data_IF_400656004807
#
_entry.id   IF_400656004807
#
_cell.length_a   1.000
_cell.length_b   1.000
_cell.length_c   1.000
_cell.angle_alpha   90.00
_cell.angle_beta   90.00
_cell.angle_gamma   90.00
#
_symmetry.space_group_name_H-M   'P 1'
#
loop_
_entity.id
_entity.type
_entity.pdbx_description
1 polymer ?
#
# COMPACT_ATOMS: atom_id res chain seq x y z
N UNK A 1 -32.92 -2.10 2.03
CA UNK A 1 -31.94 -2.98 0.61
C UNK A 1 -31.69 -1.50 -0.25
N UNK A 2 -30.64 -1.32 -0.67
CA UNK A 2 -29.50 -0.24 -0.79
C UNK A 2 -29.49 -0.05 -2.24
N UNK A 3 -30.52 1.02 -3.09
CA UNK A 3 -30.74 0.90 -4.42
C UNK A 3 -29.70 1.86 -4.74
N UNK A 4 -28.47 0.57 -5.38
CA UNK A 4 -27.98 1.23 -6.38
C UNK A 4 -28.23 2.31 -7.06
N UNK A 5 -29.07 2.06 -7.95
CA UNK A 5 -28.93 3.13 -8.92
C UNK A 5 -30.02 4.04 -8.73
N UNK A 6 -30.81 4.36 -7.64
CA UNK A 6 -31.43 5.64 -7.46
C UNK A 6 -30.29 6.31 -6.52
N UNK A 7 -29.34 5.84 -5.60
CA UNK A 7 -28.16 6.29 -5.76
C UNK A 7 -27.27 6.96 -6.81
N UNK A 8 -26.83 6.61 -8.05
CA UNK A 8 -26.23 7.01 -9.29
C UNK A 8 -26.79 8.07 -10.05
N UNK A 9 -28.68 7.43 -9.99
CA UNK A 9 -29.43 8.98 -10.02
C UNK A 9 -29.15 9.93 -9.39
N UNK A 10 -29.19 10.51 -7.94
CA UNK A 10 -29.09 10.98 -7.44
C UNK A 10 -28.11 12.13 -7.19
N UNK A 11 -26.94 11.24 -7.28
CA UNK A 11 -25.27 11.56 -7.54
C UNK A 11 -25.31 12.82 -8.60
N UNK A 12 -25.96 12.65 -10.01
CA UNK A 12 -25.99 12.79 -11.10
C UNK A 12 -26.61 14.09 -10.73
N UNK A 13 -26.06 15.35 -11.16
CA UNK A 13 -26.47 16.62 -11.52
C UNK A 13 -25.96 17.54 -12.84
N UNK A 14 -26.82 18.40 -13.46
CA UNK A 14 -26.77 18.52 -14.92
C UNK A 14 -25.11 18.83 -15.54
N UNK A 15 -24.79 17.77 -16.46
CA UNK A 15 -23.62 17.13 -16.82
C UNK A 15 -22.32 16.69 -16.30
N UNK A 16 -22.70 16.77 -14.60
CA UNK A 16 -21.52 16.21 -13.66
C UNK A 16 -21.82 15.62 -12.82
N UNK A 17 -20.93 15.66 -11.94
CA UNK A 17 -21.27 14.76 -10.36
C UNK A 17 -21.26 15.82 -9.27
N UNK A 18 -22.12 15.62 -8.81
CA UNK A 18 -22.74 16.46 -7.41
C UNK A 18 -21.75 16.44 -5.95
N UNK A 19 -20.63 16.81 -6.14
CA UNK A 19 -19.71 16.82 -5.17
C UNK A 19 -20.31 16.51 -3.52
N UNK A 20 -21.40 17.81 -3.37
CA UNK A 20 -21.61 17.18 -2.03
C UNK A 20 -22.49 15.84 -1.84
N UNK A 21 -23.11 15.71 -2.58
CA UNK A 21 -23.78 13.84 -2.58
C UNK A 21 -22.99 13.04 -2.46
N UNK A 22 -21.92 13.35 -3.48
CA UNK A 22 -20.85 12.52 -3.52
C UNK A 22 -19.54 11.63 -2.16
N UNK A 23 -19.30 13.36 -1.61
CA UNK A 23 -18.81 13.26 -0.49
C UNK A 23 -19.65 12.53 0.92
N UNK A 24 -21.20 12.71 1.19
CA UNK A 24 -22.00 12.51 1.82
C UNK A 24 -22.14 10.63 1.74
N UNK A 25 -21.62 10.41 0.53
CA UNK A 25 -21.95 8.77 0.71
C UNK A 25 -20.36 8.29 0.21
N UNK A 26 -19.51 8.75 -0.38
CA UNK A 26 -18.15 8.50 0.07
C UNK A 26 -18.14 8.61 1.69
N UNK A 27 -18.16 9.16 2.62
CA UNK A 27 -18.41 9.10 3.58
C UNK A 27 -18.84 7.67 4.42
N UNK A 28 -20.03 7.20 3.76
CA UNK A 28 -20.86 6.00 4.16
C UNK A 28 -20.29 4.61 3.79
N UNK A 29 -19.05 4.79 2.56
CA UNK A 29 -17.69 4.04 2.93
C UNK A 29 -16.86 3.85 3.55
N UNK A 30 -16.55 5.02 3.46
CA UNK A 30 -15.16 5.20 4.96
C UNK A 30 -15.66 5.23 6.16
N UNK A 31 -16.82 5.16 6.35
CA UNK A 31 -16.98 5.14 7.90
C UNK A 31 -17.61 3.72 8.45
N UNK A 32 -16.93 2.99 8.96
CA UNK A 32 -17.27 2.04 9.84
C UNK A 32 -15.78 1.22 9.16
N UNK A 33 -14.96 0.90 11.23
CA UNK A 33 -15.31 1.79 11.95
C UNK A 33 -13.91 2.20 12.62
N UNK A 34 -13.79 3.13 13.05
CA UNK A 34 -13.04 3.54 14.71
C UNK A 34 -13.87 3.18 15.54
N UNK A 35 -14.93 2.45 15.49
CA UNK A 35 -15.41 1.17 17.09
C UNK A 35 -14.49 0.46 17.01
N UNK A 36 -13.05 0.56 17.75
CA UNK A 36 -12.41 -1.05 18.15
C UNK A 36 -13.59 -1.54 19.17
N UNK A 37 -14.57 -2.49 18.08
CA UNK A 37 -14.76 -3.68 18.94
C UNK A 37 -13.20 -4.80 18.90
N UNK A 38 -12.66 -4.86 19.80
CA UNK A 38 -11.33 -6.00 19.78
C UNK A 38 -12.69 -7.50 19.23
N UNK A 39 -13.05 -7.42 17.99
CA UNK A 39 -13.32 -8.58 17.54
C UNK A 39 -12.19 -9.23 17.33
N UNK A 40 -11.78 -10.27 18.32
CA UNK A 40 -11.38 -11.32 18.55
C UNK A 40 -10.22 -11.46 17.37
N UNK A 41 -9.08 -10.69 17.48
CA UNK A 41 -7.88 -11.00 16.18
C UNK A 41 -7.14 -12.29 17.14
N UNK A 42 -7.53 -13.33 15.62
CA UNK A 42 -6.37 -14.50 15.57
C UNK A 42 -5.11 -14.08 16.86
N UNK A 43 -4.97 -14.09 17.96
CA UNK A 43 -3.70 -14.30 18.25
C UNK A 43 -2.28 -15.48 18.33
N UNK A 44 -2.83 -16.35 17.65
CA UNK A 44 -2.31 -17.37 16.62
C UNK A 44 -2.70 -18.56 15.59
N UNK A 45 -2.61 -17.20 14.83
CA UNK A 45 -2.86 -17.82 13.19
C UNK A 45 -1.56 -19.04 13.22
N UNK A 46 -2.40 -19.97 12.57
CA UNK A 46 -1.66 -21.09 11.61
C UNK A 46 -1.30 -20.84 10.28
N UNK A 47 -0.31 -20.27 9.72
CA UNK A 47 -0.07 -20.93 7.98
C UNK A 47 0.21 -21.86 7.38
N UNK A 48 -0.15 -22.41 6.52
CA UNK A 48 0.44 -23.44 5.48
C UNK A 48 1.63 -23.39 4.67
N UNK A 49 1.56 -21.37 4.40
CA UNK A 49 2.41 -21.17 3.03
C UNK A 49 2.81 -19.43 3.89
N UNK A 50 4.11 -19.20 3.74
CA UNK A 50 4.63 -17.70 4.57
C UNK A 50 3.85 -16.45 4.03
N UNK A 51 2.84 -15.90 5.36
CA UNK A 51 2.03 -15.09 5.10
C UNK A 51 2.87 -13.84 4.72
N UNK A 52 4.48 -13.50 5.10
CA UNK A 52 4.97 -12.46 4.60
C UNK A 52 5.82 -12.37 3.05
N UNK A 53 4.50 -12.95 2.01
CA UNK A 53 5.09 -13.60 0.45
C UNK A 53 5.42 -11.77 -0.16
N UNK A 54 4.49 -10.91 0.33
CA UNK A 54 5.05 -9.54 -0.29
C UNK A 54 6.05 -9.09 0.42
N UNK A 55 6.89 -9.05 1.00
CA UNK A 55 8.20 -8.56 1.78
C UNK A 55 7.67 -7.49 3.39
N UNK A 56 8.30 -6.85 3.15
CA UNK A 56 7.94 -5.63 3.95
C UNK A 56 8.36 -4.34 3.45
N UNK A 57 7.99 -3.22 4.36
CA UNK A 57 8.19 -1.92 3.51
C UNK A 57 8.33 -0.67 5.12
N UNK A 58 8.93 0.08 4.63
CA UNK A 58 8.84 1.29 5.12
C UNK A 58 8.62 2.48 4.59
N UNK A 59 8.23 4.15 5.42
CA UNK A 59 8.05 5.10 4.59
C UNK A 59 7.64 6.18 4.86
N UNK A 60 7.40 6.97 4.70
CA UNK A 60 6.85 8.53 4.90
C UNK A 60 7.48 8.95 6.45
N UNK A 61 9.16 8.74 6.67
CA UNK A 61 9.54 9.24 7.71
C UNK A 61 9.80 10.96 8.18
N UNK A 62 10.16 10.96 9.18
CA UNK A 62 10.47 12.40 9.73
C UNK A 62 11.61 11.82 10.99
N UNK A 63 12.11 13.20 11.75
CA UNK A 63 13.06 13.19 12.30
C UNK A 63 12.62 12.39 13.56
N UNK A 64 11.73 11.68 14.07
CA UNK A 64 10.86 11.16 15.29
C UNK A 64 10.09 9.41 14.91
N UNK A 65 9.58 9.74 13.70
CA UNK A 65 9.05 8.84 13.57
C UNK A 65 8.97 8.15 12.05
N UNK A 66 8.78 6.62 11.83
CA UNK A 66 8.36 5.86 10.48
C UNK A 66 7.44 5.63 10.59
N UNK A 67 6.67 5.16 9.27
CA UNK A 67 5.74 3.80 8.62
C UNK A 67 6.18 2.80 8.89
N UNK A 68 6.19 1.29 9.28
CA UNK A 68 6.35 0.54 8.74
C UNK A 68 5.13 0.05 8.33
N UNK A 69 5.42 -1.30 7.41
CA UNK A 69 4.03 -1.86 6.47
C UNK A 69 4.05 -3.01 6.10
N UNK A 70 3.30 -4.15 6.92
CA UNK A 70 3.22 -5.50 5.92
C UNK A 70 2.06 -6.03 5.23
N UNK A 71 1.83 -6.24 4.32
CA UNK A 71 0.46 -7.45 4.52
C UNK A 71 0.91 -9.01 4.44
N UNK A 72 -0.49 -9.69 4.96
CA UNK A 72 -0.54 -11.11 5.23
C UNK A 72 -1.42 -11.54 4.11
N UNK A 73 -0.06 -12.19 3.36
CA UNK A 73 -0.70 -12.99 2.33
C UNK A 73 -0.54 -14.22 1.86
N UNK A 74 -0.60 -15.72 2.13
CA UNK A 74 -0.09 -16.71 1.81
C UNK A 74 -0.13 -17.05 0.63
N UNK A 75 -1.50 -16.86 -0.46
CA UNK A 75 -1.16 -16.91 -1.33
C UNK A 75 -1.67 -15.45 -1.89
N UNK A 76 -0.68 -14.76 -2.49
CA UNK A 76 -0.82 -13.40 -3.06
C UNK A 76 -1.89 -13.19 -4.12
N UNK A 77 -2.11 -13.81 -5.44
CA UNK A 77 -2.62 -14.04 -6.23
C UNK A 77 -4.29 -14.79 -6.24
N UNK A 78 -4.42 -15.61 -4.97
CA UNK A 78 -5.86 -16.07 -4.75
C UNK A 78 -6.98 -14.90 -4.24
N UNK A 79 -7.65 -15.08 -4.33
CA UNK A 79 -9.27 -14.11 -3.47
C UNK A 79 -8.55 -14.33 -2.17
N UNK A 80 -8.52 -12.53 -1.68
CA UNK A 80 -8.32 -12.23 -0.21
C UNK A 80 -6.99 -12.66 0.35
N UNK A 81 -6.30 -12.84 -0.70
CA UNK A 81 -4.90 -13.28 -0.63
C UNK A 81 -4.49 -14.26 0.15
N UNK A 82 -5.63 -15.76 0.19
CA UNK A 82 -5.45 -16.62 0.86
C UNK A 82 -6.02 -16.70 2.52
N UNK A 83 -6.39 -15.13 3.00
CA UNK A 83 -6.81 -15.07 4.27
C UNK A 83 -8.11 -15.16 4.61
N UNK A 84 -8.53 -15.79 5.93
CA UNK A 84 -9.93 -16.06 6.08
C UNK A 84 -10.60 -14.55 6.85
N UNK A 85 -12.02 -14.51 6.92
CA UNK A 85 -12.88 -13.05 7.42
C UNK A 85 -12.29 -12.50 8.62
N UNK A 86 -11.47 -13.30 8.90
CA UNK A 86 -10.70 -12.61 10.68
C UNK A 86 -9.89 -11.71 10.64
N UNK A 87 -9.83 -11.06 11.74
CA UNK A 87 -8.39 -10.19 11.81
C UNK A 87 -8.03 -11.24 12.76
N UNK A 88 -6.47 -10.73 12.08
CA UNK A 88 -5.22 -11.23 13.17
C UNK A 88 -4.22 -10.64 13.59
N UNK A 89 -3.97 -10.57 14.62
CA UNK A 89 -3.05 -9.91 15.57
C UNK A 89 -1.38 -10.33 15.19
N UNK A 90 -0.68 -9.00 15.18
CA UNK A 90 0.64 -9.19 13.84
C UNK A 90 1.68 -8.62 15.13
N UNK A 91 2.63 -8.90 15.68
CA UNK A 91 3.63 -8.32 16.54
C UNK A 91 4.42 -7.89 15.34
N UNK A 92 5.09 -6.15 16.44
CA UNK A 92 6.36 -5.93 15.33
C UNK A 92 7.12 -5.47 16.77
N UNK A 93 8.88 -5.26 16.25
CA UNK A 93 9.27 -4.92 17.06
C UNK A 93 10.49 -3.80 16.01
N UNK A 94 11.26 -2.88 16.47
CA UNK A 94 12.15 -2.33 15.89
C UNK A 94 13.43 -2.54 17.00
N UNK A 95 15.04 -2.43 16.59
CA UNK A 95 15.76 -2.20 16.94
C UNK A 95 16.93 -1.94 16.37
N UNK A 96 18.09 -1.23 17.43
CA UNK A 96 19.03 -0.72 16.91
C UNK A 96 20.38 -1.12 16.31
N UNK A 97 20.26 -2.56 15.89
CA UNK A 97 20.59 -3.49 15.22
C UNK A 97 20.06 -4.65 14.57
N UNK A 98 20.29 -4.90 13.51
CA UNK A 98 20.16 -6.42 12.66
C UNK A 98 19.36 -7.43 13.78
N UNK A 99 20.29 -7.93 14.55
CA UNK A 99 19.94 -8.90 15.27
C UNK A 99 19.01 -8.97 16.02
N UNK A 100 18.34 -7.39 16.40
CA UNK A 100 17.43 -7.51 17.63
C UNK A 100 17.90 -7.31 19.06
N UNK A 101 19.31 -7.48 19.83
CA UNK A 101 19.64 -7.52 20.56
C UNK A 101 19.64 -5.90 21.41
N UNK A 102 19.01 -5.21 20.96
CA UNK A 102 18.78 -3.44 21.38
C UNK A 102 17.20 -3.25 20.45
N UNK A 103 16.25 -3.89 21.34
CA UNK A 103 14.95 -3.30 20.94
C UNK A 103 14.43 -2.41 21.23
N UNK A 104 14.06 -0.99 20.65
CA UNK A 104 13.91 0.29 21.30
C UNK A 104 12.07 0.34 20.95
N UNK A 105 12.02 -0.58 19.93
CA UNK A 105 10.29 -0.27 20.23
C UNK A 105 9.37 -1.55 20.08
N UNK A 106 8.45 -1.90 20.20
CA UNK A 106 7.10 -2.97 20.00
C UNK A 106 6.18 -2.71 20.13
N UNK A 107 5.30 -3.55 19.42
CA UNK A 107 3.82 -3.64 20.21
C UNK A 107 2.89 -4.45 19.26
N UNK A 108 1.54 -4.82 18.86
CA UNK A 108 0.85 -5.42 18.41
C UNK A 108 -0.03 -4.36 17.73
N UNK A 109 -0.12 -4.50 15.96
CA UNK A 109 -1.19 -4.53 15.41
C UNK A 109 -2.20 -5.65 14.56
N UNK A 110 -3.45 -4.94 13.86
CA UNK A 110 -4.16 -5.83 13.75
C UNK A 110 -4.33 -5.85 12.29
N UNK A 111 -4.20 -6.88 11.64
CA UNK A 111 -4.51 -7.54 10.02
C UNK A 111 -6.09 -7.65 9.98
N UNK A 112 -6.95 -6.50 9.20
CA UNK A 112 -7.91 -6.74 9.57
C UNK A 112 -8.28 -6.88 7.75
N UNK A 113 -9.64 -7.85 7.54
CA UNK A 113 -9.79 -8.23 6.15
C UNK A 113 -10.64 -6.87 5.22
N UNK A 114 -10.88 -5.77 6.02
CA UNK A 114 -11.11 -4.82 4.99
C UNK A 114 -10.36 -3.96 5.30
N UNK A 115 -9.06 -4.26 5.31
CA UNK A 115 -7.38 -3.37 4.47
C UNK A 115 -7.33 -4.47 4.15
N UNK A 116 -7.54 -5.82 3.86
CA UNK A 116 -6.81 -6.49 2.69
C UNK A 116 -5.95 -7.50 3.66
N UNK A 117 -6.05 -7.25 4.98
CA UNK A 117 -4.97 -7.93 6.33
C UNK A 117 -3.74 -7.25 5.77
N UNK A 118 -3.68 -6.04 5.69
CA UNK A 118 -2.75 -4.57 5.71
C UNK A 118 -1.97 -4.57 7.23
N UNK A 119 -1.35 -3.90 7.31
CA UNK A 119 -0.06 -3.55 8.74
C UNK A 119 0.28 -2.20 8.52
N UNK A 120 -0.23 -1.09 9.19
CA UNK A 120 0.77 0.32 9.20
C UNK A 120 0.89 0.86 10.27
N UNK A 121 2.04 0.77 10.59
CA UNK A 121 2.33 1.15 11.86
C UNK A 121 3.33 2.65 12.33
N UNK A 122 2.62 3.26 12.62
CA UNK A 122 3.45 4.79 12.85
C UNK A 122 4.12 4.81 14.22
N UNK A 123 5.54 3.99 14.11
CA UNK A 123 6.27 4.53 15.27
C UNK A 123 6.90 5.42 15.73
N UNK A 124 6.36 5.88 16.47
CA UNK A 124 7.05 7.46 17.40
C UNK A 124 8.21 7.10 18.12
N UNK A 125 8.89 8.38 18.99
CA UNK A 125 9.68 8.30 19.76
C UNK A 125 11.42 8.32 19.28
N UNK A 126 11.42 7.35 17.99
CA UNK A 126 12.75 7.41 17.56
C UNK A 126 13.44 8.79 17.43
N UNK A 127 14.85 8.59 17.72
CA UNK A 127 16.42 9.38 17.50
C UNK A 127 16.30 10.39 15.96
N UNK A 128 16.17 11.19 15.71
CA UNK A 128 16.31 11.61 14.57
C UNK A 128 17.98 11.18 13.89
N UNK A 129 18.05 10.94 12.71
CA UNK A 129 18.89 11.08 11.47
C UNK A 129 19.30 9.52 12.01
N UNK A 130 18.34 8.50 12.36
CA UNK A 130 19.29 7.38 12.75
C UNK A 130 18.71 5.92 11.79
N UNK A 131 19.45 5.28 11.53
CA UNK A 131 18.93 3.37 11.30
C UNK A 131 18.52 2.76 12.29
N UNK A 132 17.55 1.93 12.04
CA UNK A 132 16.97 0.85 12.49
C UNK A 132 16.47 -0.37 11.86
N UNK A 133 16.32 -1.23 12.66
CA UNK A 133 16.21 -2.69 12.15
C UNK A 133 15.00 -2.90 12.77
N UNK A 134 13.80 -3.59 11.56
CA UNK A 134 12.30 -3.96 11.87
C UNK A 134 11.83 -5.55 11.47
N UNK A 135 11.06 -5.76 12.32
CA UNK A 135 10.31 -6.90 11.95
C UNK A 135 8.94 -7.18 11.85
N UNK A 136 7.76 -8.32 11.69
CA UNK A 136 6.89 -8.31 12.02
C UNK A 136 6.79 -9.81 12.53
N UNK A 137 5.89 -10.21 13.23
CA UNK A 137 5.28 -11.80 13.15
C UNK A 137 3.87 -11.87 13.58
N UNK A 138 3.26 -12.98 12.74
CA UNK A 138 1.76 -13.33 13.09
C UNK A 138 2.11 -14.90 13.12
N UNK A 139 1.34 -15.57 14.70
CA UNK A 139 1.76 -16.33 15.03
C UNK A 139 3.22 -16.78 15.17
N UNK A 140 3.40 -17.98 14.56
CA UNK A 140 5.17 -18.73 14.50
C UNK A 140 5.42 -18.12 13.44
N UNK A 141 4.79 -17.36 12.40
CA UNK A 141 5.83 -17.22 11.18
C UNK A 141 5.94 -15.79 11.37
N UNK A 142 7.73 -15.72 10.64
CA UNK A 142 8.53 -14.25 10.55
C UNK A 142 8.52 -13.52 9.46
N UNK A 143 8.74 -12.24 9.15
CA UNK A 143 8.75 -11.25 8.19
C UNK A 143 9.96 -11.28 8.04
N UNK A 144 10.72 -11.10 6.93
CA UNK A 144 11.86 -10.74 6.75
C UNK A 144 12.10 -10.00 7.64
N UNK A 145 13.64 -9.50 7.60
CA UNK A 145 14.05 -8.45 8.09
C UNK A 145 13.92 -6.86 7.84
N UNK A 146 13.56 -6.13 7.72
CA UNK A 146 13.80 -4.62 7.09
C UNK A 146 14.60 -3.42 7.64
N UNK A 147 15.16 -2.64 6.88
CA UNK A 147 15.77 -1.16 7.60
C UNK A 147 14.95 -0.05 7.19
N UNK A 148 15.32 0.54 8.09
CA UNK A 148 14.77 1.97 8.11
C UNK A 148 15.61 3.56 8.44
N UNK A 149 14.89 4.71 8.00
CA UNK A 149 16.01 5.37 8.93
C UNK A 149 14.94 6.91 8.77
N UNK A 150 15.14 7.45 10.05
CA UNK A 150 14.57 8.38 10.49
C UNK A 150 14.75 9.97 10.04
N UNK A 151 14.92 11.00 9.58
CA UNK A 151 14.91 12.05 9.07
C UNK A 151 15.68 12.96 9.83
N UNK A 152 16.77 13.40 9.39
CA UNK A 152 17.81 14.64 10.51
C UNK A 152 16.50 15.71 11.05
N UNK A 153 16.80 16.38 12.33
CA UNK A 153 16.22 17.59 12.63
C UNK A 153 15.53 18.83 11.37
N UNK A 154 14.78 18.96 11.37
CA UNK A 154 14.46 20.39 10.65
C UNK A 154 15.79 21.38 10.70
N UNK A 155 16.13 21.65 11.78
CA UNK A 155 17.35 22.51 12.13
C UNK A 155 18.75 22.20 11.66
N UNK A 156 18.99 20.65 11.53
CA UNK A 156 20.19 20.25 11.05
C UNK A 156 20.04 19.62 9.32
N UNK A 157 21.85 20.70 8.81
CA UNK A 157 21.66 20.17 7.38
C UNK A 157 22.65 18.65 7.62
N UNK A 158 22.33 17.18 6.98
CA UNK A 158 23.35 16.48 6.79
C UNK A 158 24.58 16.89 5.93
N UNK A 159 25.25 16.13 6.13
CA UNK A 159 26.44 16.24 5.47
C UNK A 159 26.51 15.51 3.96
N UNK A 160 25.24 14.73 3.93
CA UNK A 160 25.25 14.16 1.99
C UNK A 160 23.99 13.08 2.51
N UNK A 161 23.33 13.40 1.27
CA UNK A 161 21.97 12.63 1.22
C UNK A 161 21.73 12.31 -0.12
N UNK A 162 21.96 10.26 0.50
CA UNK A 162 21.99 9.38 -0.73
C UNK A 162 20.32 8.57 -1.11
N UNK A 163 19.72 9.44 -2.29
CA UNK A 163 18.56 9.05 -2.72
C UNK A 163 18.57 8.56 -4.37
N UNK A 164 17.40 7.27 -4.51
CA UNK A 164 16.78 6.99 -5.78
C UNK A 164 15.80 7.96 -6.08
N UNK A 165 15.48 8.30 -7.13
CA UNK A 165 13.49 7.80 -8.02
C UNK A 165 13.10 6.72 -9.09
N UNK A 166 12.24 5.90 -8.81
CA UNK A 166 12.08 5.27 -10.15
C UNK A 166 10.06 5.55 -10.27
N UNK A 167 9.96 5.17 -11.20
CA UNK A 167 8.33 5.28 -12.04
C UNK A 167 8.56 3.65 -12.83
N UNK A 168 6.73 3.77 -13.44
CA UNK A 168 6.91 3.22 -14.61
C UNK A 168 7.53 1.79 -14.41
N UNK A 169 7.22 0.74 -13.53
CA UNK A 169 7.43 0.16 -13.48
C UNK A 169 6.66 -1.30 -14.09
N UNK A 170 6.19 -1.55 -15.70
CA UNK A 170 5.28 -2.02 -15.94
C UNK A 170 5.65 -3.78 -16.14
N UNK A 171 4.85 -4.20 -15.38
CA UNK A 171 5.42 -5.89 -15.09
C UNK A 171 5.51 -6.77 -16.02
N UNK A 172 5.03 -6.79 -17.13
CA UNK A 172 5.00 -7.69 -18.72
C UNK A 172 5.69 -6.77 -19.44
N UNK A 173 6.77 -5.80 -19.07
CA UNK A 173 7.56 -5.01 -20.01
C UNK A 173 8.62 -5.58 -19.69
N UNK A 174 9.50 -6.11 -18.49
CA UNK A 174 10.66 -6.45 -18.16
C UNK A 174 10.84 -7.21 -17.03
N UNK A 175 11.80 -7.82 -16.61
CA UNK A 175 12.24 -7.84 -15.27
C UNK A 175 12.87 -6.58 -14.58
N UNK A 176 12.62 -6.85 -13.02
CA UNK A 176 13.03 -5.94 -12.13
C UNK A 176 14.30 -5.38 -11.55
N UNK A 177 15.19 -6.19 -12.83
CA UNK A 177 16.47 -5.80 -12.58
C UNK A 177 17.22 -4.60 -12.22
N UNK A 178 16.65 -3.31 -12.47
CA UNK A 178 16.65 -2.16 -11.84
C UNK A 178 16.59 -2.16 -10.20
N UNK A 179 15.91 -2.70 -9.71
CA UNK A 179 15.82 -2.82 -8.08
C UNK A 179 17.15 -3.73 -7.66
N UNK A 180 17.37 -4.73 -8.21
CA UNK A 180 18.67 -5.14 -8.02
C UNK A 180 20.07 -4.51 -7.82
N UNK A 181 20.28 -3.87 -9.03
CA UNK A 181 20.89 -2.55 -8.88
C UNK A 181 20.87 -1.24 -7.42
N UNK A 182 19.57 -0.96 -7.67
CA UNK A 182 19.06 0.09 -6.72
C UNK A 182 19.30 -0.01 -5.24
N UNK A 183 19.41 -1.97 -4.64
CA UNK A 183 19.70 -2.37 -3.34
C UNK A 183 20.75 -2.30 -3.15
N UNK A 184 21.60 -2.26 -4.27
CA UNK A 184 23.01 -2.39 -3.88
C UNK A 184 24.05 -0.51 -3.53
N UNK A 185 23.29 0.21 -4.22
CA UNK A 185 23.86 1.58 -4.67
C UNK A 185 23.65 2.32 -2.87
N UNK A 186 23.30 1.61 -1.99
CA UNK A 186 23.06 2.21 0.05
C UNK A 186 22.45 3.51 -0.31
N UNK A 187 21.44 3.28 -0.31
CA UNK A 187 20.39 4.96 -0.46
C UNK A 187 19.54 4.97 0.78
N UNK A 188 19.69 6.29 1.29
CA UNK A 188 18.60 6.76 2.66
C UNK A 188 17.65 6.92 2.41
N UNK A 189 17.30 6.90 1.54
CA UNK A 189 15.52 7.21 0.69
C UNK A 189 15.26 6.84 -0.50
N UNK A 190 14.27 6.28 -1.23
CA UNK A 190 13.69 6.17 -2.86
C UNK A 190 12.50 6.72 -2.38
N UNK A 191 12.10 7.44 -3.71
CA UNK A 191 11.20 8.19 -4.35
C UNK A 191 10.32 7.45 -5.06
N UNK A 192 8.74 6.78 -5.35
CA UNK A 192 8.49 6.14 -6.47
C UNK A 192 7.02 7.42 -6.37
N UNK A 193 7.38 7.89 -8.30
CA UNK A 193 6.76 8.91 -8.62
C UNK A 193 5.99 8.57 -9.58
N UNK A 194 4.42 7.69 -9.42
CA UNK A 194 3.99 7.02 -10.06
C UNK A 194 4.09 5.55 -10.92
N UNK A 195 3.26 5.02 -11.83
CA UNK A 195 3.04 4.00 -12.44
C UNK A 195 3.64 2.88 -11.23
N UNK A 196 3.65 3.10 -10.15
CA UNK A 196 3.51 1.60 -9.60
C UNK A 196 3.08 0.26 -9.80
N UNK A 197 1.87 0.14 -10.51
CA UNK A 197 1.13 -0.70 -11.15
C UNK A 197 0.79 -0.03 -12.63
N UNK A 198 0.02 -0.85 -13.00
CA UNK A 198 -0.55 -1.04 -14.41
C UNK A 198 -2.11 -1.62 -14.46
N UNK A 199 -3.24 -0.86 -15.21
CA UNK A 199 -4.05 -1.56 -14.89
C UNK A 199 -4.83 -2.80 -15.99
N UNK A 200 -4.29 -2.56 -17.16
CA UNK A 200 -4.71 -3.14 -18.03
C UNK A 200 -5.09 -4.73 -18.28
N UNK A 201 -5.62 -5.61 -18.66
CA UNK A 201 -5.20 -7.11 -18.87
C UNK A 201 -4.08 -7.58 -20.06
N UNK A 202 -3.05 -8.39 -19.36
CA UNK A 202 -2.85 -8.84 -20.41
C UNK A 202 -2.89 -9.00 -22.05
N UNK A 203 -2.44 -8.27 -22.71
CA UNK A 203 -2.97 -7.91 -23.95
C UNK A 203 -1.67 -8.71 -25.24
N UNK A 204 -0.74 -8.94 -24.94
CA UNK A 204 0.83 -9.19 -25.13
C UNK A 204 1.16 -11.08 -24.84
N UNK A 205 0.36 -11.89 -25.82
CA UNK A 205 0.65 -13.35 -25.73
C UNK A 205 2.17 -13.40 -25.66
N UNK A 206 3.15 -12.90 -26.27
CA UNK A 206 4.79 -12.89 -26.43
C UNK A 206 5.33 -12.22 -25.11
N UNK A 207 4.62 -11.53 -24.37
CA UNK A 207 5.34 -10.76 -23.01
C UNK A 207 6.14 -12.10 -21.77
N UNK A 208 7.27 -11.56 -21.46
CA UNK A 208 7.51 -12.46 -20.37
C UNK A 208 7.63 -12.92 -19.53
N UNK A 209 6.54 -11.93 -18.75
CA UNK A 209 5.32 -11.81 -17.60
C UNK A 209 4.19 -11.49 -18.05
N UNK A 210 2.93 -11.88 -17.23
CA UNK A 210 1.43 -11.97 -18.05
C UNK A 210 1.01 -10.97 -16.74
N UNK A 211 -0.01 -10.15 -16.77
CA UNK A 211 -0.86 -9.13 -15.63
C UNK A 211 -1.74 -10.58 -15.52
N UNK A 212 -2.28 -10.90 -14.54
CA UNK A 212 -3.19 -11.55 -13.87
C UNK A 212 -4.47 -10.92 -14.06
N UNK A 213 -5.92 -11.46 -14.75
CA UNK A 213 -7.41 -11.22 -14.84
C UNK A 213 -7.44 -10.23 -15.64
N UNK A 214 -8.53 -10.03 -15.61
CA UNK A 214 -8.56 -8.75 -17.15
C UNK A 214 -8.04 -6.97 -16.10
N UNK A 215 -8.59 -6.15 -17.02
CA UNK A 215 -8.28 -4.81 -16.41
C UNK A 215 -9.01 -4.82 -15.24
N UNK A 216 -8.20 -3.97 -14.48
CA UNK A 216 -8.50 -3.92 -12.60
C UNK A 216 -10.09 -2.41 -12.53
N UNK A 217 -11.40 -2.90 -11.94
CA UNK A 217 -11.83 -2.09 -11.43
C UNK A 217 -12.08 -2.32 -10.29
N UNK A 218 -12.29 -3.02 -9.76
CA UNK A 218 -13.23 -4.09 -8.37
C UNK A 218 -11.97 -3.75 -7.36
N UNK A 219 -12.10 -3.66 -5.93
CA UNK A 219 -11.11 -3.63 -5.13
C UNK A 219 -10.26 -4.62 -4.99
N UNK A 220 -10.75 -5.87 -5.23
CA UNK A 220 -10.01 -7.27 -5.18
C UNK A 220 -9.18 -7.12 -6.29
N UNK A 221 -9.60 -6.72 -7.62
CA UNK A 221 -8.86 -6.70 -8.71
C UNK A 221 -7.51 -6.00 -8.20
N UNK A 222 -7.63 -4.59 -7.77
CA UNK A 222 -6.41 -3.78 -7.61
C UNK A 222 -5.74 -4.38 -6.56
N UNK A 223 -6.08 -5.05 -5.17
CA UNK A 223 -5.81 -5.79 -3.98
C UNK A 223 -4.50 -7.01 -5.28
N UNK A 224 -5.45 -7.52 -5.84
CA UNK A 224 -4.54 -8.88 -6.94
C UNK A 224 -3.57 -8.03 -7.82
N UNK A 225 -4.06 -7.16 -8.66
CA UNK A 225 -2.54 -6.23 -9.20
C UNK A 225 -1.23 -5.78 -8.16
N UNK A 226 -1.56 -5.00 -7.34
CA UNK A 226 -0.70 -4.83 -6.40
C UNK A 226 0.20 -5.87 -6.05
N UNK A 227 -0.58 -7.28 -5.55
CA UNK A 227 -0.08 -8.21 -4.66
C UNK A 227 0.66 -8.79 -6.41
N UNK A 228 0.85 -8.89 -7.42
CA UNK A 228 1.36 -9.39 -8.18
C UNK A 228 2.55 -8.70 -8.59
N UNK A 229 2.76 -7.16 -8.50
CA UNK A 229 3.77 -6.44 -8.80
C UNK A 229 4.30 -6.39 -7.59
N UNK A 230 4.22 -6.92 -6.17
CA UNK A 230 4.73 -6.58 -5.10
C UNK A 230 5.61 -7.94 -4.64
N UNK A 231 4.89 -8.95 -5.18
CA UNK A 231 5.62 -10.65 -5.13
C UNK A 231 6.40 -10.89 -5.46
N UNK A 232 7.20 -9.48 -7.26
CA UNK A 232 8.94 -9.83 -7.46
C UNK A 232 10.04 -9.56 -6.05
N UNK A 233 10.36 -10.42 -6.23
CA UNK A 233 11.81 -10.45 -5.18
C UNK A 233 12.59 -9.61 -4.86
N UNK A 234 12.66 -8.81 -6.28
CA UNK A 234 13.57 -7.69 -6.03
C UNK A 234 12.86 -6.34 -6.15
N UNK A 235 11.68 -6.40 -6.32
CA UNK A 235 11.36 -5.30 -5.71
C UNK A 235 10.63 -5.53 -4.03
N UNK A 236 10.48 -6.05 -3.41
CA UNK A 236 10.10 -6.08 -2.26
C UNK A 236 11.37 -6.03 -1.68
N UNK A 237 11.77 -7.12 -1.95
CA UNK A 237 13.39 -6.84 -1.53
C UNK A 237 14.33 -5.33 -1.38
N UNK A 238 14.18 -4.44 -2.19
CA UNK A 238 14.30 -3.11 -2.28
C UNK A 238 13.71 -2.68 -1.44
N UNK A 239 12.49 -2.48 -0.98
CA UNK A 239 11.42 -2.67 -0.15
C UNK A 239 12.22 -2.78 1.29
N UNK A 240 12.62 -3.18 1.80
CA UNK A 240 13.33 -3.96 3.00
C UNK A 240 14.28 -3.01 3.24
N UNK A 241 14.92 -2.49 2.46
CA UNK A 241 16.58 -1.76 2.84
C UNK A 241 16.60 -0.12 2.96
N UNK A 242 15.43 0.72 2.58
CA UNK A 242 15.57 1.70 3.05
C UNK A 242 14.31 2.33 3.21
N UNK A 243 13.63 3.48 3.49
CA UNK A 243 12.50 4.29 4.09
C UNK A 243 11.71 4.42 2.55
N UNK A 244 10.52 4.50 1.43
CA UNK A 244 10.15 4.61 0.53
C UNK A 244 9.29 6.14 0.58
N UNK A 245 9.55 6.86 -0.53
CA UNK A 245 8.32 8.03 -0.06
C UNK A 245 7.55 7.89 -1.74
N UNK A 246 6.21 7.81 -1.88
CA UNK A 246 5.58 7.06 -2.97
C UNK A 246 4.53 8.20 -3.02
N UNK A 247 4.54 8.49 -4.23
CA UNK A 247 3.17 8.95 -4.59
C UNK A 247 2.65 8.29 -6.21
N UNK A 248 1.45 8.44 -6.83
CA UNK A 248 0.58 7.80 -7.83
C UNK A 248 1.04 8.83 -9.21
N UNK A 249 0.97 8.06 -9.81
CA UNK A 249 0.38 8.83 -11.19
C UNK A 249 -0.77 7.57 -11.96
N UNK A 250 -1.05 8.03 -12.90
CA UNK A 250 -2.24 7.76 -14.03
C UNK A 250 -2.57 6.39 -13.61
N UNK A 251 -1.57 5.38 -13.69
CA UNK A 251 -1.66 3.92 -14.20
C UNK A 251 -2.14 3.28 -12.64
N UNK A 252 -2.03 3.65 -11.37
CA UNK A 252 -2.20 3.62 -10.20
C UNK A 252 -3.84 3.44 -10.30
N UNK A 253 -4.49 4.04 -11.07
CA UNK A 253 -5.91 3.81 -11.16
C UNK A 253 -6.44 3.95 -12.86
N UNK A 254 -6.47 4.61 -13.66
CA UNK A 254 -6.64 4.46 -15.35
C UNK A 254 -5.91 5.53 -16.14
N UNK A 255 -5.79 4.66 -17.25
CA UNK A 255 -4.62 5.47 -17.92
C UNK A 255 -5.40 7.19 -18.15
N UNK A 256 -4.17 8.14 -18.51
CA UNK A 256 -4.38 9.99 -18.78
C UNK A 256 -5.71 9.71 -18.07
N UNK A 257 -5.98 9.56 -16.96
CA UNK A 257 -7.41 10.09 -15.61
C UNK A 257 -6.57 11.84 -15.41
N UNK A 258 -7.66 12.45 -15.51
CA UNK A 258 -7.82 13.92 -15.42
C UNK A 258 -8.88 14.36 -14.59
N UNK A 259 -8.67 14.12 -13.56
CA UNK A 259 -9.16 14.51 -11.75
C UNK A 259 -10.52 13.55 -11.95
N UNK A 260 -11.82 13.73 -12.18
CA UNK A 260 -13.13 12.82 -12.36
C UNK A 260 -13.26 12.37 -14.09
N UNK A 261 -12.43 12.81 -14.54
CA UNK A 261 -12.50 12.50 -16.28
C UNK A 261 -11.47 11.15 -16.17
N UNK A 262 -12.20 9.89 -17.46
CA UNK A 262 -11.77 9.37 -17.89
C UNK A 262 -10.79 9.70 -19.28
N UNK A 263 -10.09 8.65 -19.61
CA UNK A 263 -9.77 8.80 -21.13
C UNK A 263 -10.52 8.83 -22.29
N UNK A 264 -11.03 7.53 -21.79
CA UNK A 264 -12.45 7.13 -22.80
C UNK A 264 -13.86 8.08 -22.72
N UNK A 265 -14.25 8.69 -24.12
CA UNK A 265 -15.69 9.54 -23.58
C UNK A 265 -16.87 8.84 -23.15
N UNK A 266 -16.78 7.45 -22.68
CA UNK A 266 -17.80 6.58 -23.32
C UNK A 266 -18.25 6.02 -21.65
N UNK A 267 -17.44 6.78 -20.37
CA UNK A 267 -17.18 6.25 -18.99
C UNK A 267 -18.13 6.99 -18.17
N UNK A 268 -18.81 5.98 -17.32
CA UNK A 268 -19.99 6.96 -16.47
C UNK A 268 -19.02 7.22 -15.38
N UNK A 269 -19.03 8.85 -14.91
CA UNK A 269 -18.46 9.54 -13.57
C UNK A 269 -18.51 9.04 -12.55
N UNK A 270 -19.88 8.23 -12.59
CA UNK A 270 -19.87 7.53 -11.07
C UNK A 270 -19.31 6.52 -10.99
N UNK A 271 -19.34 5.61 -12.40
CA UNK A 271 -18.72 4.11 -12.21
C UNK A 271 -17.04 4.44 -12.08
N UNK A 272 -16.19 5.28 -12.66
CA UNK A 272 -15.01 5.66 -12.43
C UNK A 272 -14.76 6.62 -11.24
N UNK A 273 -15.49 7.31 -10.71
CA UNK A 273 -15.44 7.53 -8.96
C UNK A 273 -15.05 6.64 -8.26
N UNK A 274 -16.17 5.27 -8.26
CA UNK A 274 -16.44 4.32 -8.06
C UNK A 274 -14.84 3.37 -8.04
N UNK A 275 -14.19 3.17 -9.36
CA UNK A 275 -13.09 2.71 -9.62
C UNK A 275 -12.14 3.64 -8.40
N UNK A 276 -11.93 4.74 -8.60
CA UNK A 276 -10.84 5.89 -8.42
C UNK A 276 -10.98 5.41 -6.72
N UNK A 277 -12.27 5.06 -5.91
CA UNK A 277 -12.25 4.41 -4.70
C UNK A 277 -12.24 2.87 -4.44
N UNK A 278 -11.42 2.51 -5.14
CA UNK A 278 -11.33 0.61 -4.70
C UNK A 278 -9.73 0.66 -5.42
N UNK A 279 -9.50 2.11 -6.10
CA UNK A 279 -7.70 1.99 -6.62
C UNK A 279 -7.29 2.26 -5.20
N UNK A 280 -7.24 4.13 -5.05
CA UNK A 280 -7.18 4.14 -3.78
C UNK A 280 -7.07 3.78 -2.16
N UNK A 281 -7.83 3.04 -1.78
CA UNK A 281 -8.32 2.19 -0.84
C UNK A 281 -6.69 1.27 -1.72
N UNK A 282 -7.02 0.55 -2.60
CA UNK A 282 -5.71 -0.59 -2.58
C UNK A 282 -4.44 0.04 -2.42
N UNK A 283 -4.27 1.39 -2.97
CA UNK A 283 -3.04 1.72 -2.98
C UNK A 283 -2.38 2.09 -1.67
N UNK A 284 -2.99 2.78 -0.57
CA UNK A 284 -3.31 3.25 0.64
C UNK A 284 -2.74 1.46 1.66
N UNK A 285 -3.61 0.99 1.19
CA UNK A 285 -3.25 -0.56 1.36
C UNK A 285 -1.98 -1.45 1.27
N UNK A 286 -1.53 -0.86 0.24
CA UNK A 286 -0.43 -1.38 -0.47
C UNK A 286 1.18 -0.83 -0.57
N UNK A 287 0.63 0.80 0.28
CA UNK A 287 2.09 1.44 0.59
C UNK A 287 1.97 1.95 2.00
N UNK A 288 3.34 1.93 2.38
CA UNK A 288 3.88 2.70 3.35
C UNK A 288 3.35 3.87 4.02
N UNK A 289 2.51 4.26 4.27
CA UNK A 289 1.31 5.47 4.32
C UNK A 289 1.02 5.76 5.46
N UNK A 290 1.05 7.26 6.17
CA UNK A 290 0.74 7.52 7.43
C UNK A 290 -1.07 7.22 7.34
N UNK A 291 -1.55 7.08 8.53
CA UNK A 291 -3.26 7.48 8.39
C UNK A 291 -3.74 8.22 7.87
N UNK A 292 -3.21 9.73 7.99
CA UNK A 292 -3.83 10.70 7.29
C UNK A 292 -4.20 10.75 6.06
N UNK A 293 -3.70 9.40 5.17
CA UNK A 293 -3.67 9.07 3.62
C UNK A 293 -4.47 8.10 3.54
N UNK A 294 -5.46 7.86 4.79
CA UNK A 294 -6.01 7.20 4.64
C UNK A 294 -7.49 7.25 3.84
N UNK A 295 -7.71 6.98 2.61
CA UNK A 295 -8.81 7.60 1.76
C UNK A 295 -10.37 7.62 2.28
N UNK A 296 -11.41 8.88 1.36
CA UNK A 296 -12.10 8.97 1.87
C UNK A 296 -13.15 8.35 0.54
N UNK A 297 -13.60 7.74 0.28
CA UNK A 297 -13.99 7.41 -1.08
C UNK A 297 -12.93 7.49 -1.98
N UNK A 298 -12.90 8.15 -3.19
CA UNK A 298 -11.91 8.28 -4.21
C UNK A 298 -11.23 9.72 -3.76
N UNK A 299 -11.27 10.29 -2.40
CA UNK A 299 -10.44 10.98 -2.07
C UNK A 299 -9.39 10.94 -1.21
N UNK A 300 -8.09 11.02 -1.66
CA UNK A 300 -6.99 10.62 -1.12
C UNK A 300 -5.85 11.71 -0.68
N UNK A 301 -5.42 12.01 0.23
CA UNK A 301 -4.51 13.27 0.25
C UNK A 301 -2.62 12.42 0.43
N UNK A 302 -2.00 12.83 -0.25
CA UNK A 302 -0.65 12.06 -0.59
C UNK A 302 0.83 12.90 0.03
N UNK A 303 0.24 14.22 0.11
CA UNK A 303 1.12 15.34 0.95
C UNK A 303 0.93 15.88 1.99
N UNK A 304 2.49 16.25 2.75
CA UNK A 304 2.09 17.20 4.06
C UNK A 304 2.76 18.29 3.90
#
# INVERSE_FOLDING_TARGET
MFDYKRLQEAVRSENGVSRRLFLSYGAALSTLPLMGRASWADPSPVFQKDPFSLGVASGDPDSNSVILWTRLAPEPLAPHAGMGPQAVAVTWEVADDEGFTKPVASGTAQATPQLGHTVHVEVKGLKPDRWYWYRFQAGDAKSPVGRTRTMPLESEMPEQLKFAFASCQHYESGLYTAYEQMAQDDLDLVFHLGDYIYERENRNKKAIRAHFGPEIETLEHYRTRHSQYRSDPLLHGMHAKCPWMVTWDDHEFDNNCANDISEESQVDPVDFLLRRANAYQAYYEMMPLRPKSLPQGPHMQLYR
#
